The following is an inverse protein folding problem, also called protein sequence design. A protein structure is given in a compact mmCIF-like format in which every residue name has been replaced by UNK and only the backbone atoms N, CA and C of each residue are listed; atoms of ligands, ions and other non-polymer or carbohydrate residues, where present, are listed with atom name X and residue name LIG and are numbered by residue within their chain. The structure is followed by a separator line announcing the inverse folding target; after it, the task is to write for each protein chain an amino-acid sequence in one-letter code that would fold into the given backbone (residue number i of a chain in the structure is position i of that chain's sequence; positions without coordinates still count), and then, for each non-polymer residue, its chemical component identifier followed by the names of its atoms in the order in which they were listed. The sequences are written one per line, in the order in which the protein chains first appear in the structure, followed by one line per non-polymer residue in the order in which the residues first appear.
data_IF_437077779069
#
_entry.id   IF_437077779069
#
_cell.length_a   1.000
_cell.length_b   1.000
_cell.length_c   1.000
_cell.angle_alpha   90.00
_cell.angle_beta   90.00
_cell.angle_gamma   90.00
#
_symmetry.space_group_name_H-M   'P 1'
#
loop_
_entity.id
_entity.type
_entity.pdbx_description
1 polymer ?
#
# COMPACT_ATOMS: atom_id res chain seq x y z
N UNK A 1 6.11 36.58 -16.48
CA UNK A 1 5.49 35.84 -17.00
C UNK A 1 4.84 34.74 -16.25
N UNK A 2 3.34 34.65 -15.99
CA UNK A 2 3.14 33.89 -15.11
C UNK A 2 2.35 32.21 -15.00
N UNK A 3 3.69 32.04 -14.16
CA UNK A 3 3.32 30.45 -13.62
C UNK A 3 2.25 30.04 -13.58
N UNK A 4 1.25 29.27 -14.39
CA UNK A 4 0.06 28.34 -14.02
C UNK A 4 0.49 27.66 -13.26
N UNK A 5 -0.20 28.02 -12.11
CA UNK A 5 -0.61 26.69 -11.43
C UNK A 5 -1.31 25.40 -11.64
N UNK A 6 -0.75 24.78 -12.06
CA UNK A 6 -1.53 23.52 -11.70
C UNK A 6 -2.22 22.89 -10.57
N UNK A 7 -2.78 23.19 -10.10
CA UNK A 7 -3.72 22.42 -8.73
C UNK A 7 -3.65 20.70 -9.27
N UNK A 8 -2.70 19.94 -8.70
CA UNK A 8 -2.83 18.71 -8.58
C UNK A 8 -4.18 18.46 -7.72
N UNK A 9 -5.35 18.45 -8.01
CA UNK A 9 -6.59 17.89 -7.25
C UNK A 9 -6.20 16.36 -7.17
N UNK A 10 -5.75 16.18 -6.12
CA UNK A 10 -5.88 14.88 -5.51
C UNK A 10 -7.56 14.61 -5.32
N UNK A 11 -8.88 14.40 -6.25
CA UNK A 11 -9.34 13.66 -6.14
C UNK A 11 -9.36 12.29 -5.55
N UNK A 12 -9.61 11.84 -4.58
CA UNK A 12 -9.46 10.48 -4.16
C UNK A 12 -10.83 9.68 -4.67
N UNK A 13 -10.17 9.14 -5.52
CA UNK A 13 -11.25 8.52 -6.94
C UNK A 13 -10.35 8.53 -7.99
N UNK A 14 -9.75 7.24 -8.24
CA UNK A 14 -8.97 6.60 -9.06
C UNK A 14 -9.18 7.88 -10.55
N UNK A 15 -8.57 8.56 -10.73
CA UNK A 15 -7.87 9.26 -11.56
C UNK A 15 -6.46 9.50 -11.21
N UNK A 16 -5.63 8.76 -11.84
CA UNK A 16 -4.04 8.48 -11.71
C UNK A 16 -4.08 9.36 -12.92
N UNK A 17 -2.76 10.47 -12.34
CA UNK A 17 -2.55 11.44 -13.34
C UNK A 17 -2.35 11.24 -14.57
N UNK A 18 -2.84 11.75 -15.49
CA UNK A 18 -2.86 11.23 -17.07
C UNK A 18 -1.47 11.12 -17.15
N UNK A 19 -0.81 9.72 -17.19
CA UNK A 19 0.28 9.47 -17.91
C UNK A 19 0.50 9.73 -18.79
N UNK A 20 1.92 10.08 -19.64
CA UNK A 20 1.60 10.23 -20.92
C UNK A 20 1.48 8.68 -21.27
N UNK A 21 0.14 8.69 -21.70
CA UNK A 21 -0.06 7.35 -22.32
C UNK A 21 -0.14 7.58 -23.94
N UNK A 22 0.64 6.55 -24.51
CA UNK A 22 0.42 6.24 -26.72
C UNK A 22 -0.80 5.74 -26.17
N UNK A 23 -1.70 6.64 -27.08
CA UNK A 23 -2.90 5.61 -27.35
C UNK A 23 -2.73 5.43 -29.01
N UNK A 24 -3.31 4.22 -29.38
CA UNK A 24 -3.49 3.65 -30.70
C UNK A 24 -4.70 3.54 -31.06
N UNK A 25 -5.32 4.35 -31.87
CA UNK A 25 -6.56 3.46 -32.24
C UNK A 25 -6.85 2.68 -33.13
N UNK A 26 -7.64 1.57 -33.19
CA UNK A 26 -7.32 -0.15 -33.93
C UNK A 26 -8.89 0.02 -33.80
N UNK A 27 -9.50 0.22 -34.89
CA UNK A 27 -11.09 -0.02 -35.50
C UNK A 27 -11.83 0.15 -34.54
N UNK A 28 -11.72 1.36 -33.81
CA UNK A 28 -12.74 1.25 -32.77
C UNK A 28 -12.56 1.40 -30.96
N UNK A 29 -11.36 0.66 -31.28
CA UNK A 29 -10.64 0.50 -29.83
C UNK A 29 -9.43 0.99 -29.47
N UNK A 30 -9.36 1.96 -28.16
CA UNK A 30 -8.32 2.66 -27.73
C UNK A 30 -7.56 1.87 -27.16
N UNK A 31 -6.13 1.76 -27.46
CA UNK A 31 -5.13 1.18 -26.22
C UNK A 31 -4.45 2.51 -25.75
N UNK A 32 -4.24 2.07 -24.28
CA UNK A 32 -3.42 2.90 -24.14
C UNK A 32 -2.27 2.51 -22.67
N UNK A 33 -1.29 2.47 -22.81
CA UNK A 33 -0.19 1.90 -21.97
C UNK A 33 0.68 3.23 -21.56
N UNK A 34 1.06 2.59 -20.10
CA UNK A 34 1.92 3.42 -19.30
C UNK A 34 3.22 2.34 -18.15
N UNK A 35 3.80 3.21 -17.48
CA UNK A 35 4.33 2.39 -16.74
C UNK A 35 5.13 2.96 -15.40
N UNK A 36 5.68 2.92 -14.97
CA UNK A 36 6.36 3.47 -13.16
C UNK A 36 7.63 2.78 -12.57
N UNK A 37 8.60 3.17 -12.86
CA UNK A 37 9.80 2.65 -11.82
C UNK A 37 10.17 3.06 -10.53
N UNK A 38 10.56 2.46 -10.10
CA UNK A 38 11.46 2.86 -8.56
C UNK A 38 12.60 2.18 -8.33
N UNK A 39 13.82 2.80 -8.72
CA UNK A 39 15.31 2.76 -8.33
C UNK A 39 15.30 3.05 -6.72
N UNK A 40 15.60 2.24 -5.98
CA UNK A 40 15.41 2.67 -4.51
C UNK A 40 17.37 2.21 -4.06
N UNK A 41 18.53 2.31 -2.99
CA UNK A 41 19.29 1.42 -2.41
C UNK A 41 18.90 2.52 -0.61
N UNK A 42 19.10 1.28 0.28
CA UNK A 42 18.99 1.10 1.80
C UNK A 42 19.80 0.76 2.46
N UNK A 43 19.89 1.03 3.94
CA UNK A 43 21.12 0.84 4.81
C UNK A 43 20.39 0.94 6.44
N UNK A 44 20.90 -0.06 6.83
CA UNK A 44 20.56 0.14 8.01
C UNK A 44 22.08 0.20 9.18
N UNK A 45 21.91 1.33 9.55
CA UNK A 45 23.05 2.02 10.26
C UNK A 45 23.25 1.91 11.67
N UNK A 46 21.99 0.94 12.02
CA UNK A 46 22.08 0.94 13.65
C UNK A 46 20.29 0.52 14.24
N UNK A 47 20.22 0.32 15.26
CA UNK A 47 19.13 -1.04 16.16
C UNK A 47 19.71 -1.99 16.96
N UNK A 48 18.62 -2.87 17.42
CA UNK A 48 18.55 -3.84 18.17
C UNK A 48 19.44 -5.39 17.01
N UNK A 49 20.19 -5.63 17.79
CA UNK A 49 21.35 -6.86 17.06
C UNK A 49 20.63 -8.41 17.69
N UNK A 50 21.27 -9.24 17.20
CA UNK A 50 20.47 -11.00 17.19
C UNK A 50 18.55 -11.07 17.97
N UNK A 51 18.29 -10.45 17.24
CA UNK A 51 16.73 -10.44 16.81
C UNK A 51 16.73 -11.10 15.77
N UNK A 52 15.44 -12.47 15.54
CA UNK A 52 14.98 -12.68 14.18
C UNK A 52 16.14 -13.88 13.46
N UNK A 53 17.03 -14.30 14.62
CA UNK A 53 18.36 -15.27 14.12
C UNK A 53 17.75 -16.49 13.72
N UNK A 54 16.68 -17.09 14.41
CA UNK A 54 16.09 -18.70 13.98
C UNK A 54 14.60 -17.92 13.43
N UNK A 55 14.73 -16.78 12.14
CA UNK A 55 13.50 -16.69 11.48
C UNK A 55 14.88 -16.56 10.04
N UNK A 56 15.89 -15.93 10.08
CA UNK A 56 17.12 -16.23 9.08
C UNK A 56 17.43 -14.84 8.71
N UNK A 57 17.25 -14.18 9.39
CA UNK A 57 17.65 -12.23 9.45
C UNK A 57 19.05 -11.73 9.97
N UNK A 58 19.72 -11.01 9.21
CA UNK A 58 20.63 -10.51 10.22
C UNK A 58 20.17 -9.01 10.49
N UNK A 59 19.74 -8.73 11.52
CA UNK A 59 19.38 -7.71 12.27
C UNK A 59 20.38 -6.77 13.11
N UNK A 60 20.57 -5.99 13.28
CA UNK A 60 19.15 -4.86 12.71
C UNK A 60 18.62 -4.23 11.88
N UNK A 61 17.45 -5.13 11.62
CA UNK A 61 16.58 -5.14 10.54
C UNK A 61 15.54 -3.82 10.19
N UNK A 62 15.26 -3.01 9.55
CA UNK A 62 14.07 -2.47 8.82
C UNK A 62 12.81 -3.36 7.90
N UNK A 63 11.73 -3.07 7.92
CA UNK A 63 10.87 -3.81 7.17
C UNK A 63 9.96 -2.58 6.59
N UNK A 64 10.07 -2.57 5.34
CA UNK A 64 9.82 -1.23 4.16
C UNK A 64 8.63 -2.15 4.19
N UNK A 65 8.27 -3.37 3.61
CA UNK A 65 6.96 -3.64 2.97
C UNK A 65 6.69 -5.22 3.85
N UNK A 66 5.61 -5.49 4.22
CA UNK A 66 5.65 -6.44 4.83
C UNK A 66 4.65 -8.02 3.61
N UNK A 67 3.94 -7.05 2.97
CA UNK A 67 3.27 -7.85 1.89
C UNK A 67 4.23 -8.06 0.83
N UNK A 68 4.91 -7.50 0.74
CA UNK A 68 6.13 -8.38 -0.04
C UNK A 68 7.63 -9.06 0.47
N UNK A 69 7.62 -8.91 1.29
CA UNK A 69 8.93 -9.06 2.37
C UNK A 69 10.36 -7.96 2.43
N UNK A 70 9.70 -7.00 1.78
CA UNK A 70 11.04 -5.77 1.71
C UNK A 70 11.53 -5.30 3.23
N UNK A 71 12.81 -6.48 3.35
CA UNK A 71 13.09 -6.19 4.80
C UNK A 71 14.65 -5.73 4.28
N UNK A 72 15.57 -4.60 4.68
CA UNK A 72 16.31 -4.40 5.20
C UNK A 72 17.53 -4.87 5.77
N UNK A 73 18.68 -5.71 5.86
CA UNK A 73 19.16 -5.86 6.66
C UNK A 73 20.75 -4.98 7.33
N UNK A 74 20.96 -5.47 7.87
CA UNK A 74 22.50 -4.75 8.91
C UNK A 74 23.70 -4.75 7.50
N UNK A 75 24.43 -4.13 7.40
CA UNK A 75 26.35 -4.08 6.85
C UNK A 75 26.45 -3.72 5.75
N UNK A 76 25.14 -3.34 4.80
CA UNK A 76 25.68 -3.42 3.59
C UNK A 76 24.49 -2.47 3.23
N UNK A 77 24.35 -1.73 1.33
CA UNK A 77 23.81 -1.42 0.86
C UNK A 77 23.17 -2.52 0.17
N UNK A 78 21.62 -2.03 0.09
CA UNK A 78 20.44 -3.40 -0.28
C UNK A 78 19.76 -2.36 -1.45
N UNK A 79 19.45 -2.39 -2.48
CA UNK A 79 18.76 -1.99 -3.43
C UNK A 79 17.21 -2.63 -3.95
N UNK A 80 17.24 -4.25 -3.62
CA UNK A 80 16.44 -4.70 -3.50
C UNK A 80 14.80 -4.61 -3.00
N UNK A 81 14.65 -4.28 -1.67
CA UNK A 81 13.83 -4.03 -1.03
C UNK A 81 12.51 -2.97 -1.13
N UNK A 82 13.23 -2.09 -2.03
CA UNK A 82 12.07 -1.06 -2.32
C UNK A 82 12.06 -0.59 -3.98
N UNK A 83 12.79 -1.27 -4.71
CA UNK A 83 13.12 -1.34 -6.27
C UNK A 83 11.83 -2.03 -7.04
N UNK A 84 11.20 -1.33 -7.62
CA UNK A 84 10.22 -2.25 -8.56
C UNK A 84 10.13 -1.28 -9.82
N UNK A 85 9.45 -1.85 -10.63
CA UNK A 85 8.79 -2.16 -11.88
C UNK A 85 7.77 -2.53 -12.45
N UNK A 86 7.00 -1.50 -12.76
CA UNK A 86 5.20 -1.76 -13.00
C UNK A 86 5.05 -1.39 -14.66
N UNK A 87 4.48 -1.77 -15.03
CA UNK A 87 3.36 -1.74 -16.79
C UNK A 87 2.16 -1.43 -16.23
N UNK A 88 1.08 -1.08 -16.82
CA UNK A 88 -0.12 -0.67 -16.69
C UNK A 88 -0.31 -0.85 -18.84
N UNK A 89 -1.08 -1.48 -18.88
CA UNK A 89 -2.36 -1.35 -20.02
C UNK A 89 -3.74 -1.47 -19.96
N UNK A 90 -4.36 -0.77 -20.76
CA UNK A 90 -5.95 -0.50 -21.28
C UNK A 90 -6.20 -0.63 -22.19
N UNK A 91 -7.82 -0.98 -22.58
CA UNK A 91 -8.22 -1.03 -23.86
C UNK A 91 -9.82 -0.60 -23.78
N UNK A 92 -9.99 0.33 -24.29
CA UNK A 92 -11.40 0.73 -24.06
C UNK A 92 -12.05 0.99 -25.57
N UNK A 93 -13.52 0.69 -25.59
CA UNK A 93 -13.89 0.93 -26.87
C UNK A 93 -14.46 2.55 -26.63
N UNK A 94 -14.30 2.68 -27.81
CA UNK A 94 -14.37 4.43 -28.85
C UNK A 94 -15.32 5.06 -27.72
N UNK A 95 -16.90 4.26 -27.55
CA UNK A 95 -17.87 5.05 -26.96
C UNK A 95 -17.45 5.34 -24.82
N UNK A 96 -16.33 4.24 -24.70
CA UNK A 96 -15.97 5.02 -23.27
C UNK A 96 -16.61 3.76 -22.16
N UNK A 97 -17.55 3.11 -22.93
CA UNK A 97 -18.54 2.43 -22.02
C UNK A 97 -17.88 1.05 -21.48
N UNK A 98 -16.91 0.49 -21.73
CA UNK A 98 -16.74 -0.50 -21.74
C UNK A 98 -14.83 -0.25 -21.83
N UNK A 99 -14.44 -0.95 -20.81
CA UNK A 99 -12.57 -1.08 -20.81
C UNK A 99 -12.28 -2.21 -19.63
N UNK A 100 -10.85 -2.83 -20.86
CA UNK A 100 -10.10 -3.93 -19.81
C UNK A 100 -8.70 -3.21 -19.10
N UNK A 101 -8.45 -3.57 -18.00
CA UNK A 101 -7.11 -2.53 -17.52
C UNK A 101 -6.28 -3.74 -17.01
N UNK A 102 -5.17 -3.90 -16.93
CA UNK A 102 -3.88 -4.71 -16.57
C UNK A 102 -2.74 -4.53 -15.99
N UNK A 103 -2.03 -4.79 -15.24
CA UNK A 103 -1.22 -4.07 -14.59
C UNK A 103 0.17 -5.09 -14.05
N UNK A 104 1.02 -4.97 -14.12
CA UNK A 104 1.99 -6.39 -13.35
C UNK A 104 3.21 -5.10 -13.33
N UNK A 105 3.61 -5.87 -11.43
CA UNK A 105 4.73 -5.07 -11.09
C UNK A 105 5.92 -6.11 -10.94
N UNK A 106 6.70 -6.03 -11.55
CA UNK A 106 7.79 -6.59 -10.42
C UNK A 106 8.55 -5.85 -9.25
N UNK A 107 9.66 -6.61 -8.66
CA UNK A 107 9.86 -6.26 -7.27
C UNK A 107 10.76 -6.95 -6.76
N UNK A 108 12.01 -5.64 -6.57
CA UNK A 108 13.26 -6.57 -6.05
C UNK A 108 12.92 -7.20 -4.56
N UNK A 109 12.28 -6.85 -3.82
CA UNK A 109 11.40 -7.56 -2.61
C UNK A 109 11.53 -9.01 -3.07
N UNK A 110 10.76 -9.32 -3.80
CA UNK A 110 10.62 -10.87 -4.48
C UNK A 110 11.32 -10.94 -5.81
N UNK A 111 12.89 -11.26 -5.63
CA UNK A 111 13.65 -11.50 -6.32
C UNK A 111 13.29 -11.38 -7.79
N UNK A 112 12.61 -9.98 -8.21
CA UNK A 112 12.37 -9.62 -9.61
C UNK A 112 11.61 -10.08 -10.48
N UNK A 113 10.39 -11.13 -9.25
CA UNK A 113 9.34 -11.70 -9.79
C UNK A 113 8.11 -10.63 -10.20
N UNK A 114 7.48 -10.80 -11.19
CA UNK A 114 6.61 -10.27 -11.74
C UNK A 114 5.15 -11.35 -11.29
N UNK A 115 4.51 -9.97 -10.77
CA UNK A 115 2.69 -10.36 -10.36
C UNK A 115 1.88 -9.46 -10.86
N UNK A 116 0.46 -9.92 -11.40
CA UNK A 116 -0.23 -9.21 -12.13
C UNK A 116 -0.70 -8.81 -11.06
N UNK A 117 -0.94 -7.42 -10.77
CA UNK A 117 -1.96 -6.77 -9.66
C UNK A 117 -3.15 -6.29 -10.23
N UNK A 118 -3.35 -5.91 -11.40
CA UNK A 118 -4.91 -5.85 -11.51
C UNK A 118 -4.85 -6.54 -13.18
N UNK A 119 -6.27 -6.91 -13.14
CA UNK A 119 -6.75 -7.14 -14.51
C UNK A 119 -8.06 -7.38 -13.90
N UNK A 120 -8.83 -6.30 -15.05
CA UNK A 120 -10.25 -5.34 -14.38
C UNK A 120 -11.40 -5.43 -15.56
N UNK A 121 -12.34 -5.66 -16.03
CA UNK A 121 -13.25 -4.95 -16.88
C UNK A 121 -14.32 -3.67 -16.13
N UNK A 122 -13.94 -3.13 -16.69
CA UNK A 122 -15.20 -1.50 -16.41
C UNK A 122 -15.82 -1.66 -17.10
N UNK A 123 -17.78 -1.06 -16.45
CA UNK A 123 -18.39 -1.16 -17.83
C UNK A 123 -19.29 -0.25 -16.76
N UNK A 124 -19.17 1.23 -17.66
CA UNK A 124 -20.30 2.43 -17.48
C UNK A 124 -21.68 1.69 -17.55
N UNK A 125 -22.36 1.86 -16.64
CA UNK A 125 -23.98 1.40 -16.87
C UNK A 125 -24.70 2.91 -16.66
N UNK A 126 -23.97 4.14 -15.86
CA UNK A 126 -24.89 5.48 -16.28
C UNK A 126 -23.33 6.30 -16.12
N UNK A 127 -23.56 7.82 -16.47
CA UNK A 127 -22.12 8.84 -16.27
C UNK A 127 -22.06 9.20 -14.75
N UNK A 128 -22.79 8.15 -14.04
CA UNK A 128 -22.30 8.57 -12.17
C UNK A 128 -22.23 6.70 -11.85
N UNK A 129 -22.49 5.93 -12.47
CA UNK A 129 -22.51 4.32 -11.83
C UNK A 129 -21.59 3.52 -12.80
N UNK A 130 -20.79 3.11 -12.13
CA UNK A 130 -19.50 2.39 -12.49
C UNK A 130 -19.39 0.53 -12.01
N UNK A 131 -19.87 -0.59 -12.92
CA UNK A 131 -19.02 -2.01 -12.70
C UNK A 131 -18.01 -2.08 -13.09
N UNK A 132 -17.16 -2.94 -12.06
CA UNK A 132 -15.84 -3.32 -12.01
C UNK A 132 -15.83 -4.78 -12.07
N UNK A 133 -15.33 -5.87 -12.33
CA UNK A 133 -15.38 -7.27 -12.57
C UNK A 133 -13.63 -7.38 -12.63
N UNK A 134 -13.14 -8.79 -11.58
CA UNK A 134 -11.69 -9.63 -11.87
C UNK A 134 -11.00 -8.64 -10.78
N UNK A 135 -9.47 -8.84 -11.29
CA UNK A 135 -8.70 -8.87 -10.48
C UNK A 135 -8.43 -7.33 -9.97
N UNK A 136 -8.80 -6.77 -8.74
CA UNK A 136 -8.14 -5.27 -8.39
C UNK A 136 -7.62 -4.97 -6.84
N UNK A 137 -7.08 -3.86 -6.74
CA UNK A 137 -6.47 -3.58 -5.01
C UNK A 137 -7.48 -3.62 -4.34
N UNK A 138 -7.32 -4.13 -2.88
CA UNK A 138 -8.47 -4.15 -1.82
C UNK A 138 -8.31 -2.77 -1.79
N UNK A 139 -9.59 -1.74 -1.62
CA UNK A 139 -9.58 -0.29 -1.19
C UNK A 139 -9.61 -0.15 0.31
N UNK A 140 -8.06 -0.72 1.10
CA UNK A 140 -7.80 -0.67 2.44
C UNK A 140 -7.64 0.54 2.97
N UNK A 141 -6.24 1.42 1.76
CA UNK A 141 -5.69 2.35 2.77
C UNK A 141 -6.19 3.95 1.66
N UNK A 142 -5.69 5.41 2.03
CA UNK A 142 -5.52 6.06 0.90
C UNK A 142 -4.97 5.86 -0.05
N UNK A 143 -3.71 5.18 -0.19
CA UNK A 143 -2.87 4.37 -1.27
C UNK A 143 -2.55 3.30 -1.72
N UNK A 144 -3.92 3.05 -1.39
CA UNK A 144 -4.04 1.33 -2.03
C UNK A 144 -3.48 1.19 -3.51
N UNK A 145 -4.42 1.57 -4.58
CA UNK A 145 -3.95 2.06 -5.98
C UNK A 145 -2.67 2.89 -6.26
N UNK A 146 -2.16 3.51 -5.48
CA UNK A 146 -0.91 4.18 -5.74
C UNK A 146 0.24 3.83 -5.10
N UNK A 147 0.14 2.85 -3.66
CA UNK A 147 0.86 1.93 -3.37
C UNK A 147 2.57 1.59 -4.37
N UNK A 148 2.36 1.08 -4.73
CA UNK A 148 3.43 0.94 -6.03
C UNK A 148 4.21 1.80 -6.91
N UNK A 149 3.73 2.62 -7.43
CA UNK A 149 3.90 4.11 -7.91
C UNK A 149 4.66 5.20 -6.72
N UNK A 150 5.96 4.66 -7.36
CA UNK A 150 6.67 5.58 -6.27
C UNK A 150 6.93 6.78 -5.99
N UNK A 151 6.67 7.50 -7.68
CA UNK A 151 6.65 9.23 -8.04
C UNK A 151 5.26 9.36 -7.46
N UNK A 152 3.99 8.79 -6.89
CA UNK A 152 2.61 9.41 -6.66
C UNK A 152 2.75 9.64 -5.24
N UNK A 153 3.90 8.72 -4.49
CA UNK A 153 4.02 8.80 -3.17
C UNK A 153 4.83 9.72 -3.43
N UNK A 154 4.47 10.77 -1.54
CA UNK A 154 5.86 11.56 -0.81
C UNK A 154 6.84 10.81 -0.25
N UNK A 155 6.53 9.62 -0.01
CA UNK A 155 7.72 8.85 1.26
C UNK A 155 8.48 7.82 -0.10
N UNK A 156 9.55 7.05 -0.26
CA UNK A 156 9.81 5.89 -0.69
C UNK A 156 9.17 4.76 -0.76
N UNK A 157 9.26 4.50 0.56
CA UNK A 157 7.70 3.51 1.23
C UNK A 157 7.12 3.87 2.06
N UNK A 158 5.89 3.66 2.08
CA UNK A 158 4.39 3.92 2.80
C UNK A 158 5.01 3.17 4.84
N UNK A 159 4.41 3.67 5.26
CA UNK A 159 4.82 3.27 7.04
C UNK A 159 4.13 2.11 6.84
N UNK A 160 5.11 1.09 7.15
CA UNK A 160 4.99 -0.74 7.45
C UNK A 160 3.69 -1.09 8.41
N UNK A 161 3.51 0.11 9.51
CA UNK A 161 2.89 -0.07 10.52
C UNK A 161 0.99 0.22 10.18
N UNK A 162 1.07 0.29 8.92
CA UNK A 162 -0.32 1.36 8.62
C UNK A 162 -0.42 -0.41 7.03
N UNK A 163 0.54 0.19 5.98
CA UNK A 163 0.47 -0.35 4.70
C UNK A 163 0.74 -2.12 4.36
N UNK A 164 1.42 -2.55 5.88
CA UNK A 164 2.16 -3.94 5.93
C UNK A 164 0.84 -5.19 6.14
N UNK A 165 0.17 -5.23 5.05
CA UNK A 165 -0.98 -6.02 5.45
C UNK A 165 -0.63 -7.57 4.45
N UNK A 166 -0.89 -8.63 4.74
CA UNK A 166 -0.50 -9.99 4.37
C UNK A 166 -1.97 -9.81 2.78
N UNK A 167 -2.75 -9.28 2.61
CA UNK A 167 -3.84 -9.21 1.57
C UNK A 167 -4.16 -7.55 1.37
N UNK A 168 -3.49 -7.55 0.14
CA UNK A 168 -3.37 -6.04 -0.91
C UNK A 168 -4.29 -6.01 -2.32
N UNK A 169 -4.89 -7.17 -2.91
CA UNK A 169 -5.45 -7.52 -4.15
C UNK A 169 -6.99 -8.50 -3.31
N UNK A 170 -7.88 -8.43 -4.31
CA UNK A 170 -9.11 -9.54 -4.28
C UNK A 170 -9.43 -9.59 -5.65
N UNK A 171 -10.14 -10.60 -5.82
CA UNK A 171 -10.37 -11.52 -7.27
C UNK A 171 -12.18 -11.32 -6.87
N UNK A 172 -13.13 -10.20 -7.60
CA UNK A 172 -14.32 -9.98 -7.71
C UNK A 172 -15.07 -9.12 -7.69
N UNK A 173 -15.72 -8.54 -7.46
CA UNK A 173 -16.85 -7.16 -8.24
C UNK A 173 -16.89 -5.81 -7.35
N UNK A 174 -16.94 -5.33 -8.20
CA UNK A 174 -17.34 -3.64 -7.03
C UNK A 174 -18.09 -3.02 -7.90
N UNK A 175 -19.49 -2.15 -7.74
CA UNK A 175 -20.15 -1.20 -8.29
C UNK A 175 -19.67 0.45 -7.18
N UNK A 176 -19.26 1.22 -8.48
CA UNK A 176 -19.35 2.78 -8.40
C UNK A 176 -19.84 3.56 -8.19
N UNK A 177 -20.35 4.37 -7.33
CA UNK A 177 -21.14 5.39 -7.71
C UNK A 177 -20.83 6.60 -7.59
N UNK A 178 -20.32 7.97 -8.24
CA UNK A 178 -20.04 9.61 -7.93
C UNK A 178 -20.44 10.14 -8.32
N UNK A 179 -20.79 11.17 -7.56
CA UNK A 179 -21.37 12.49 -7.62
C UNK A 179 -20.55 13.88 -7.75
N UNK A 180 -20.90 14.73 -8.11
CA UNK A 180 -20.17 16.09 -7.66
C UNK A 180 -21.95 16.98 -7.43
N UNK A 181 -21.51 17.45 -6.24
CA UNK A 181 -21.93 18.67 -5.72
C UNK A 181 -21.91 19.82 -5.06
N UNK A 182 -22.04 20.83 -5.54
CA UNK A 182 -21.43 22.38 -5.41
C UNK A 182 -19.78 22.25 -5.68
N UNK A 183 -19.14 21.90 -5.13
CA UNK A 183 -17.57 22.12 -4.76
C UNK A 183 -17.20 20.93 -4.19
N UNK A 184 -18.07 19.86 -4.00
CA UNK A 184 -17.76 18.48 -3.16
C UNK A 184 -18.16 17.55 -4.16
N UNK A 185 -16.73 16.55 -4.43
CA UNK A 185 -16.88 15.40 -4.85
C UNK A 185 -16.94 14.04 -3.67
N UNK A 186 -17.99 13.42 -4.38
CA UNK A 186 -18.25 11.77 -3.58
C UNK A 186 -18.29 11.19 -4.73
N UNK A 187 -17.99 9.61 -3.45
CA UNK A 187 -17.98 8.41 -4.32
C UNK A 187 -18.24 7.43 -2.97
N UNK A 188 -19.31 6.50 -3.52
CA UNK A 188 -19.81 4.85 -2.82
C UNK A 188 -19.41 3.96 -3.82
N UNK A 189 -18.50 3.30 -3.13
CA UNK A 189 -17.96 2.01 -3.28
C UNK A 189 -18.33 0.52 -2.62
N UNK A 190 -19.29 -0.47 -2.96
CA UNK A 190 -19.49 -1.07 -2.87
C UNK A 190 -18.70 -2.58 -3.17
N UNK A 191 -18.22 -3.46 -2.59
CA UNK A 191 -17.43 -4.39 -3.43
C UNK A 191 -16.92 -5.68 -3.02
N UNK A 192 -16.93 -6.72 -3.43
CA UNK A 192 -16.86 -8.65 -2.73
C UNK A 192 -16.06 -9.18 -3.55
N UNK A 193 -15.81 -10.36 -3.03
CA UNK A 193 -14.87 -11.32 -3.47
C UNK A 193 -14.18 -11.99 -3.11
N UNK A 194 -12.79 -12.36 -3.09
CA UNK A 194 -11.97 -13.21 -2.45
C UNK A 194 -10.50 -12.90 -2.78
N UNK A 195 -9.33 -13.29 -1.81
CA UNK A 195 -8.02 -13.76 -2.26
C UNK A 195 -7.31 -14.76 -1.56
N UNK A 196 -6.34 -15.20 -2.48
CA UNK A 196 -5.59 -16.40 -2.04
C UNK A 196 -4.05 -16.11 -2.06
N UNK A 197 -3.19 -15.38 -0.95
CA UNK A 197 -2.30 -15.32 -1.73
C UNK A 197 -0.98 -16.10 -1.09
N UNK A 198 -0.58 -17.12 -2.02
CA UNK A 198 0.25 -18.51 -2.43
C UNK A 198 1.74 -17.64 -1.72
N UNK A 199 2.04 -18.48 -0.66
CA UNK A 199 3.59 -17.59 -0.01
C UNK A 199 3.81 -16.11 0.07
N UNK A 200 3.02 -16.06 1.42
CA UNK A 200 3.26 -14.93 1.84
C UNK A 200 4.40 -14.20 2.37
N UNK A 201 4.46 -13.32 1.78
CA UNK A 201 5.54 -12.61 2.12
C UNK A 201 5.62 -12.16 3.96
N UNK A 202 4.59 -11.70 4.54
CA UNK A 202 4.07 -11.27 5.45
C UNK A 202 4.65 -12.64 6.74
N UNK A 203 3.73 -13.31 6.01
CA UNK A 203 3.79 -14.64 7.14
C UNK A 203 5.60 -15.42 7.15
N UNK A 204 6.64 -14.93 6.01
CA UNK A 204 7.20 -15.50 6.06
C UNK A 204 8.42 -14.67 7.09
N UNK A 205 8.24 -13.11 6.87
CA UNK A 205 8.91 -12.54 8.00
C UNK A 205 8.68 -12.79 9.81
N UNK A 206 7.51 -13.34 10.01
CA UNK A 206 6.98 -14.06 11.35
C UNK A 206 7.14 -15.44 11.28
N UNK A 207 7.59 -16.35 10.56
CA UNK A 207 7.72 -17.77 10.68
C UNK A 207 8.91 -17.97 9.82
N UNK A 208 9.84 -17.53 9.41
CA UNK A 208 11.18 -17.91 8.86
C UNK A 208 11.29 -17.97 7.61
N UNK A 209 12.03 -17.67 6.99
CA UNK A 209 12.55 -17.70 5.51
C UNK A 209 12.38 -19.17 4.61
N UNK A 210 12.35 -20.38 5.63
CA UNK A 210 12.20 -21.49 5.03
C UNK A 210 10.83 -22.05 5.26
N UNK A 211 9.94 -21.30 5.89
CA UNK A 211 8.88 -21.48 6.06
C UNK A 211 7.60 -21.19 4.91
N UNK A 212 6.77 -21.77 4.50
CA UNK A 212 5.25 -21.06 3.80
C UNK A 212 4.59 -21.20 4.19
N UNK A 213 3.52 -19.58 3.91
CA UNK A 213 1.95 -19.73 4.30
C UNK A 213 1.16 -19.40 3.38
N UNK A 214 -0.19 -19.89 3.04
CA UNK A 214 -0.44 -19.66 2.14
C UNK A 214 -1.61 -18.72 3.20
N UNK A 215 -2.15 -17.95 2.43
CA UNK A 215 -3.18 -16.26 3.22
C UNK A 215 -4.65 -17.11 2.49
N UNK A 216 -5.40 -17.01 2.79
CA UNK A 216 -6.53 -16.64 2.13
C UNK A 216 -7.61 -15.98 3.06
N UNK A 217 -8.41 -14.75 2.18
CA UNK A 217 -9.40 -14.19 2.63
C UNK A 217 -10.88 -14.43 2.16
N UNK A 218 -11.56 -14.76 2.41
CA UNK A 218 -12.88 -15.41 1.89
C UNK A 218 -14.01 -14.19 2.61
N UNK A 219 -15.01 -14.02 1.64
CA UNK A 219 -16.14 -13.68 1.72
C UNK A 219 -15.85 -12.02 1.94
N UNK A 220 -15.13 -11.69 1.38
CA UNK A 220 -14.82 -10.04 1.41
C UNK A 220 -16.12 -9.60 1.26
N UNK A 221 -16.86 -8.37 1.68
CA UNK A 221 -17.54 -7.57 1.65
C UNK A 221 -16.91 -6.59 1.65
N UNK A 222 -17.26 -5.40 1.31
CA UNK A 222 -16.50 -4.04 1.66
C UNK A 222 -17.33 -2.87 1.34
N UNK A 223 -17.56 -1.69 2.37
CA UNK A 223 -18.24 -0.45 1.28
C UNK A 223 -16.97 0.49 1.75
N UNK A 224 -16.87 1.36 0.94
CA UNK A 224 -16.14 3.08 1.32
C UNK A 224 -16.79 3.95 0.57
N UNK A 225 -16.79 4.72 1.58
CA UNK A 225 -17.45 6.08 0.77
C UNK A 225 -16.31 7.37 1.00
N UNK A 226 -16.09 8.11 0.57
CA UNK A 226 -15.11 9.04 0.20
C UNK A 226 -15.74 10.85 -0.12
N UNK A 227 -15.62 11.86 0.32
CA UNK A 227 -15.14 13.02 -0.01
C UNK A 227 -14.54 13.93 -0.61
N UNK A 228 -14.09 14.75 -1.39
CA UNK A 228 -13.36 15.24 -1.21
C UNK A 228 -13.65 16.84 -2.19
N UNK A 229 -13.03 18.08 -1.31
CA UNK A 229 -13.25 19.11 -1.82
C UNK A 229 -11.54 19.79 -1.79
N UNK A 230 -11.49 21.04 -2.68
CA UNK A 230 -9.78 21.49 -3.09
C UNK A 230 -8.69 21.17 -1.92
N UNK A 231 -9.44 21.91 -0.73
CA UNK A 231 -8.19 21.82 0.22
C UNK A 231 -8.56 20.67 1.47
N UNK A 232 -9.88 19.64 0.90
CA UNK A 232 -9.42 18.85 1.84
C UNK A 232 -10.35 17.48 1.31
N UNK A 233 -10.27 16.13 1.75
CA UNK A 233 -10.41 15.01 1.27
C UNK A 233 -10.74 13.91 2.95
N UNK A 234 -11.93 13.54 2.97
CA UNK A 234 -12.09 12.02 3.65
C UNK A 234 -12.79 11.17 2.90
N UNK A 235 -12.27 9.83 3.80
CA UNK A 235 -12.39 8.49 3.30
C UNK A 235 -13.13 7.77 4.89
N UNK A 236 -13.79 7.28 4.50
CA UNK A 236 -14.04 5.98 5.25
C UNK A 236 -14.07 4.68 4.83
N UNK A 237 -13.93 3.38 5.22
CA UNK A 237 -14.05 2.13 4.95
C UNK A 237 -13.92 1.51 5.77
N UNK A 238 -15.35 0.08 5.62
CA UNK A 238 -15.35 -0.87 6.80
C UNK A 238 -15.68 -2.07 5.55
N UNK A 239 -14.92 -3.38 6.09
CA UNK A 239 -14.52 -4.55 5.04
C UNK A 239 -14.80 -5.61 6.26
N UNK A 240 -15.74 -6.49 5.84
CA UNK A 240 -15.58 -7.84 6.46
C UNK A 240 -15.07 -9.24 5.80
N UNK A 241 -14.49 -10.06 6.02
CA UNK A 241 -14.17 -11.35 5.24
C UNK A 241 -13.40 -12.16 6.37
N UNK A 242 -13.49 -13.49 6.19
CA UNK A 242 -12.76 -14.52 6.85
C UNK A 242 -11.70 -14.76 6.38
N UNK A 243 -10.31 -15.08 7.51
CA UNK A 243 -9.15 -15.26 7.04
C UNK A 243 -8.64 -16.78 7.70
N UNK A 244 -8.04 -17.04 6.79
CA UNK A 244 -7.40 -18.62 6.86
C UNK A 244 -6.15 -19.12 6.95
N UNK A 245 -5.35 -19.57 7.41
CA UNK A 245 -3.86 -19.74 6.89
C UNK A 245 -3.74 -21.58 6.37
N UNK A 246 -2.85 -21.66 5.99
CA UNK A 246 -2.14 -23.08 5.20
C UNK A 246 -0.97 -22.67 6.05
N UNK A 247 -0.31 -23.49 6.45
CA UNK A 247 0.92 -23.69 6.98
C UNK A 247 2.17 -24.94 6.77
N UNK A 248 3.00 -24.84 5.46
CA UNK A 248 3.93 -25.90 5.59
C UNK A 248 5.26 -25.60 6.00
N UNK A 249 5.78 -25.93 6.95
CA UNK A 249 6.89 -26.54 7.25
C UNK A 249 7.54 -27.90 7.64
N UNK A 250 8.48 -27.75 7.41
CA UNK A 250 9.14 -29.22 7.79
C UNK A 250 8.85 -30.24 6.94
N UNK A 251 7.90 -30.64 5.98
CA UNK A 251 6.99 -31.37 5.13
C UNK A 251 5.85 -31.15 5.66
N UNK A 252 5.19 -31.14 7.08
CA UNK A 252 3.65 -31.03 7.52
C UNK A 252 3.04 -29.90 6.90
N UNK A 253 1.82 -29.91 6.79
CA UNK A 253 0.78 -29.31 6.55
C UNK A 253 -0.12 -28.81 7.79
N UNK A 254 -0.41 -27.37 8.23
CA UNK A 254 -1.31 -27.86 8.96
C UNK A 254 -2.74 -26.18 8.30
N UNK A 255 -3.69 -26.02 9.22
CA UNK A 255 -4.52 -24.93 8.65
C UNK A 255 -5.10 -24.63 10.16
N UNK A 256 -4.80 -23.07 9.56
CA UNK A 256 -5.70 -22.31 11.27
C UNK A 256 -7.47 -23.11 10.94
N UNK A 257 -7.92 -22.42 11.67
CA UNK A 257 -9.23 -22.35 12.08
C UNK A 257 -9.88 -20.63 10.93
N UNK A 258 -11.06 -21.21 10.21
CA UNK A 258 -11.05 -20.03 9.60
C UNK A 258 -11.87 -18.85 10.60
N UNK A 259 -11.31 -17.67 10.76
CA UNK A 259 -11.69 -16.67 11.96
C UNK A 259 -12.55 -15.43 11.02
N UNK A 260 -13.22 -14.83 11.33
CA UNK A 260 -14.08 -13.59 10.95
C UNK A 260 -13.39 -12.71 11.28
N UNK A 261 -13.13 -11.93 10.50
CA UNK A 261 -12.47 -10.64 10.76
C UNK A 261 -13.56 -8.98 10.34
N UNK A 262 -13.34 -8.26 11.03
CA UNK A 262 -13.88 -6.94 10.96
C UNK A 262 -12.74 -5.84 10.55
N UNK A 263 -12.39 -5.06 9.66
CA UNK A 263 -11.78 -3.72 9.30
C UNK A 263 -12.44 -2.79 9.13
N UNK A 264 -12.34 -1.58 9.73
CA UNK A 264 -12.52 -0.25 9.74
C UNK A 264 -11.14 0.68 9.16
N UNK A 265 -11.24 1.70 8.47
CA UNK A 265 -10.34 2.64 8.17
C UNK A 265 -10.81 4.06 8.14
N UNK A 266 -10.22 5.09 8.82
CA UNK A 266 -10.73 6.17 8.28
C UNK A 266 -9.65 7.13 8.01
N UNK A 267 -9.12 7.34 7.08
CA UNK A 267 -8.49 8.93 6.28
C UNK A 267 -8.58 10.28 6.19
N UNK A 268 -7.93 11.05 6.36
CA UNK A 268 -8.00 12.63 6.74
C UNK A 268 -7.13 12.95 5.55
N UNK A 269 -7.10 14.11 4.69
CA UNK A 269 -6.30 14.64 4.28
C UNK A 269 -6.46 16.37 3.90
N UNK A 270 -5.30 17.09 4.12
CA UNK A 270 -5.58 18.55 3.90
C UNK A 270 -4.44 19.68 3.33
N UNK A 271 -4.94 20.16 2.26
CA UNK A 271 -4.12 20.82 1.03
C UNK A 271 -3.92 22.33 1.61
N UNK A 272 -3.56 22.69 2.09
CA UNK A 272 -3.99 24.32 2.61
C UNK A 272 -2.51 25.30 2.09
N UNK A 273 -2.22 25.98 0.65
CA UNK A 273 -1.80 26.57 0.26
C UNK A 273 -0.21 25.34 -0.20
N UNK A 274 1.09 26.05 0.69
CA UNK A 274 1.90 25.46 0.67
C UNK A 274 2.28 24.33 1.23
N UNK A 275 1.08 23.99 2.92
CA UNK A 275 1.13 22.75 3.64
C UNK A 275 0.03 21.69 3.09
N UNK A 276 0.57 20.67 3.29
CA UNK A 276 -0.21 19.22 3.40
C UNK A 276 -0.08 18.27 4.54
N UNK A 277 -0.96 17.72 4.93
CA UNK A 277 -1.28 16.94 5.96
C UNK A 277 -2.19 15.79 5.95
N UNK A 278 -1.84 14.49 6.01
CA UNK A 278 -2.50 13.24 5.59
C UNK A 278 -2.66 12.36 7.20
N UNK A 279 -3.76 12.23 7.43
CA UNK A 279 -3.68 11.17 8.95
C UNK A 279 -4.62 10.05 8.63
N UNK A 280 -4.58 8.58 8.64
CA UNK A 280 -4.66 7.67 8.46
C UNK A 280 -4.95 6.52 9.82
N UNK A 281 -5.94 6.06 9.72
CA UNK A 281 -6.61 5.33 11.30
C UNK A 281 -7.26 3.91 10.52
N UNK A 282 -6.54 3.03 10.84
CA UNK A 282 -7.09 0.78 10.96
C UNK A 282 -6.96 0.65 12.17
N UNK A 283 -8.38 -0.06 12.27
CA UNK A 283 -8.83 -0.63 13.56
C UNK A 283 -9.41 -2.27 13.00
N UNK A 284 -8.81 -3.12 13.46
CA UNK A 284 -9.43 -4.42 12.91
C UNK A 284 -9.55 -5.12 14.23
N UNK A 285 -10.95 -5.54 14.15
CA UNK A 285 -11.27 -6.69 15.11
C UNK A 285 -11.26 -8.38 14.97
N UNK A 286 -10.57 -9.13 15.06
CA UNK A 286 -10.66 -10.50 15.00
C UNK A 286 -10.93 -11.27 16.03
N UNK A 287 -11.87 -12.07 15.38
CA UNK A 287 -12.63 -12.91 16.48
C UNK A 287 -12.11 -13.98 17.07
N UNK A 288 -10.46 -13.59 17.62
CA UNK A 288 -9.60 -15.19 17.79
C UNK A 288 -8.53 -14.54 18.92
N UNK A 289 -7.71 -15.25 19.01
CA UNK A 289 -6.47 -15.25 20.14
C UNK A 289 -6.02 -13.82 19.39
N UNK A 290 -5.70 -13.42 18.31
CA UNK A 290 -5.21 -12.37 17.30
C UNK A 290 -6.05 -11.23 18.30
N UNK A 291 -6.97 -10.88 18.60
CA UNK A 291 -7.79 -9.89 19.00
C UNK A 291 -7.90 -8.74 18.36
N UNK A 292 -7.24 -7.45 18.58
CA UNK A 292 -7.54 -6.46 17.92
C UNK A 292 -6.20 -5.59 17.25
N UNK A 293 -6.44 -5.12 16.17
CA UNK A 293 -5.30 -4.47 15.72
C UNK A 293 -6.00 -3.05 15.93
N UNK A 294 -4.55 -1.96 15.99
CA UNK A 294 -4.37 -0.77 15.87
C UNK A 294 -3.65 0.06 15.20
N UNK A 295 -3.58 0.27 13.98
CA UNK A 295 -2.91 1.40 13.27
C UNK A 295 -3.16 2.42 12.75
N UNK A 296 -2.04 3.42 13.23
CA UNK A 296 -2.49 4.85 12.66
C UNK A 296 -1.05 5.49 12.19
N UNK A 297 -1.27 6.72 11.27
CA UNK A 297 -0.13 7.36 10.40
C UNK A 297 -0.83 8.70 10.68
N UNK A 298 0.12 9.73 11.21
CA UNK A 298 0.55 11.00 11.20
C UNK A 298 1.16 11.89 10.17
N UNK A 299 1.22 12.54 9.75
CA UNK A 299 1.86 13.45 8.27
C UNK A 299 1.94 14.84 8.34
N UNK A 300 2.54 15.57 8.40
CA UNK A 300 2.44 16.40 7.87
C UNK A 300 4.18 17.20 6.22
N UNK A 301 3.84 17.95 5.34
CA UNK A 301 4.96 18.41 4.86
C UNK A 301 4.11 19.51 3.87
N UNK A 302 5.71 20.37 3.43
CA UNK A 302 5.73 21.30 2.85
C UNK A 302 6.18 21.18 1.46
N UNK A 303 5.21 21.97 0.61
CA UNK A 303 5.99 22.41 -1.29
C UNK A 303 6.40 23.50 -1.11
N UNK A 304 7.87 23.51 -1.85
CA UNK A 304 8.62 24.75 -2.05
C UNK A 304 9.17 25.03 -3.12
N UNK A 305 8.50 25.12 -4.05
CA UNK A 305 9.65 24.62 -5.78
C UNK A 305 9.26 23.64 -5.84
N UNK A 306 10.26 22.70 -6.46
CA UNK A 306 10.44 21.53 -6.81
C UNK A 306 10.73 20.60 -5.42
N UNK A 307 10.74 21.04 -4.31
CA UNK A 307 11.26 20.43 -2.62
C UNK A 307 10.20 20.25 -1.91
N UNK A 308 10.17 19.32 -1.89
CA UNK A 308 8.92 18.78 -0.57
C UNK A 308 9.19 17.68 0.69
N UNK A 309 9.57 18.48 2.22
CA UNK A 309 10.20 18.26 2.81
C UNK A 309 8.84 17.77 3.83
N UNK A 310 8.82 16.27 4.09
CA UNK A 310 7.64 15.60 4.95
C UNK A 310 8.13 14.62 6.07
N UNK A 311 7.91 15.00 7.25
CA UNK A 311 7.37 14.14 8.95
C UNK A 311 6.22 13.46 8.74
N UNK A 312 6.68 12.50 9.46
CA UNK A 312 5.35 10.91 9.79
C UNK A 312 5.88 10.28 10.79
N UNK A 313 4.72 10.24 11.42
CA UNK A 313 4.82 9.45 12.30
C UNK A 313 3.72 8.14 12.08
N UNK A 314 3.91 7.10 12.16
CA UNK A 314 3.40 5.87 12.16
C UNK A 314 3.24 5.19 13.42
N UNK A 315 2.37 4.10 13.84
CA UNK A 315 2.38 3.34 15.55
C UNK A 315 1.07 2.12 14.65
N UNK A 316 1.87 1.30 15.45
CA UNK A 316 0.58 0.05 14.78
C UNK A 316 0.77 -0.69 16.76
N UNK A 317 -0.48 -1.08 17.62
CA UNK A 317 -0.53 -1.57 18.53
C UNK A 317 -1.47 -2.80 18.30
N UNK A 318 -1.10 -3.97 18.83
CA UNK A 318 -1.87 -5.20 18.66
C UNK A 318 -2.87 -5.19 20.89
N UNK A 319 -3.78 -6.12 20.27
CA UNK A 319 -4.36 -5.81 21.97
C UNK A 319 -4.69 -7.48 21.72
N UNK A 320 -4.20 -8.47 22.38
CA UNK A 320 -4.70 -10.21 22.29
C UNK A 320 -5.79 -10.25 23.62
N UNK A 321 -6.44 -11.50 22.72
CA UNK A 321 -7.71 -11.85 23.78
C UNK A 321 -7.30 -13.00 24.62
N UNK A 322 -5.70 -13.45 24.59
CA UNK A 322 -4.91 -14.43 25.54
C UNK A 322 -3.91 -13.69 26.29
N UNK A 323 -3.41 -14.50 26.83
CA UNK A 323 -2.12 -14.14 27.53
C UNK A 323 -1.04 -14.24 27.22
N UNK A 324 -0.88 -13.89 25.78
CA UNK A 324 0.11 -13.66 25.26
C UNK A 324 0.80 -12.09 24.85
N UNK A 325 1.69 -11.92 24.72
CA UNK A 325 2.78 -10.75 24.63
C UNK A 325 2.35 -9.95 23.17
N UNK A 326 1.31 -9.02 22.74
CA UNK A 326 0.83 -8.18 22.11
C UNK A 326 2.22 -7.57 21.51
N UNK A 327 2.20 -7.06 20.36
CA UNK A 327 3.59 -6.76 19.28
C UNK A 327 3.18 -4.90 18.89
N UNK A 328 4.17 -4.63 19.39
CA UNK A 328 3.87 -2.75 19.30
C UNK A 328 5.49 -2.08 18.87
N UNK A 329 4.99 -1.34 17.77
CA UNK A 329 5.82 -0.85 17.16
C UNK A 329 5.59 0.41 17.17
N UNK A 330 6.38 1.42 16.23
CA UNK A 330 6.21 2.42 15.56
C UNK A 330 7.24 3.52 14.65
N UNK A 331 7.34 3.75 13.39
CA UNK A 331 8.34 4.92 12.65
C UNK A 331 7.82 6.44 13.14
N UNK A 332 9.70 6.75 13.37
CA UNK A 332 9.69 8.22 12.51
C UNK A 332 9.83 8.08 11.40
N UNK A 333 9.39 8.91 10.23
CA UNK A 333 10.01 9.23 8.70
C UNK A 333 10.32 10.59 8.71
N UNK A 334 11.29 10.99 8.56
CA UNK A 334 11.44 12.10 7.87
C UNK A 334 12.14 12.13 6.26
N UNK A 335 11.41 12.63 5.59
CA UNK A 335 11.57 12.41 3.63
C UNK A 335 11.83 13.85 3.27
N UNK A 336 12.83 14.08 2.59
CA UNK A 336 12.91 15.02 1.15
C UNK A 336 12.86 14.44 0.14
N UNK A 337 11.84 14.98 -0.78
CA UNK A 337 11.63 14.84 -2.21
C UNK A 337 11.86 15.92 -3.05
N UNK A 338 12.71 15.96 -4.42
CA UNK A 338 12.85 16.79 -4.73
C UNK A 338 12.39 16.31 -6.32
N UNK A 339 11.36 17.37 -7.22
CA UNK A 339 11.10 16.27 -8.00
C UNK A 339 11.91 17.45 -9.63
N UNK A 340 12.57 16.58 -9.95
CA UNK A 340 13.26 16.32 -11.34
C UNK A 340 12.72 16.96 -12.41
N UNK A 341 11.60 16.50 -12.65
CA UNK A 341 10.49 16.65 -13.60
C UNK A 341 9.23 16.24 -13.30
N UNK A 342 8.27 16.74 -14.78
CA UNK A 342 6.82 16.34 -14.35
C UNK A 342 6.49 15.23 -14.25
N UNK A 343 7.66 13.74 -14.46
CA UNK A 343 7.20 12.88 -14.64
C UNK A 343 8.57 12.02 -13.74
N UNK A 344 9.59 12.34 -13.18
CA UNK A 344 10.59 12.31 -12.01
C UNK A 344 11.05 12.64 -10.61
N UNK A 345 11.13 12.02 -9.96
CA UNK A 345 11.89 12.60 -8.63
C UNK A 345 12.24 11.69 -7.83
N UNK A 346 13.40 12.33 -7.09
CA UNK A 346 14.36 11.96 -6.27
C UNK A 346 14.24 12.31 -4.96
N UNK A 347 14.47 11.22 -3.82
CA UNK A 347 13.71 11.35 -2.56
C UNK A 347 15.24 10.77 -1.52
N UNK A 348 14.87 11.00 -0.43
CA UNK A 348 15.90 10.86 0.62
C UNK A 348 14.84 10.42 1.63
N UNK A 349 14.90 9.28 2.44
CA UNK A 349 14.18 9.08 3.44
C UNK A 349 14.66 8.61 4.49
N UNK A 350 14.64 9.26 5.98
CA UNK A 350 15.38 8.15 7.27
C UNK A 350 14.13 7.94 7.95
N UNK A 351 14.45 6.73 8.38
CA UNK A 351 13.69 5.80 9.59
C UNK A 351 13.91 5.72 10.09
N UNK A 352 13.45 6.05 11.63
CA UNK A 352 13.82 5.79 13.56
C UNK A 352 12.31 4.90 13.89
N UNK A 353 12.40 3.27 13.49
CA UNK A 353 11.87 2.40 13.71
C UNK A 353 12.05 2.33 15.43
N UNK A 354 11.03 2.42 16.48
CA UNK A 354 10.95 1.88 17.45
C UNK A 354 9.99 0.63 18.39
N UNK A 355 10.95 -0.54 18.33
CA UNK A 355 9.95 -1.64 18.88
C UNK A 355 9.64 -1.54 20.53
N UNK A 356 8.45 -1.80 20.80
CA UNK A 356 8.06 -1.65 22.54
C UNK A 356 7.55 -2.73 22.50
N UNK A 357 7.51 -3.77 21.78
CA UNK A 357 7.05 -4.93 22.00
C UNK A 357 7.74 -5.60 23.19
N UNK A 358 7.28 -6.15 24.20
CA UNK A 358 7.76 -6.92 25.69
C UNK A 358 8.44 -7.95 24.99
N UNK A 359 9.64 -8.24 26.41
CA UNK A 359 10.04 -9.29 26.05
C UNK A 359 9.41 -10.52 25.94
N UNK A 360 9.89 -12.02 25.23
CA UNK A 360 8.84 -13.10 25.03
C UNK A 360 8.58 -12.91 23.81
N UNK A 361 8.02 -11.78 23.09
CA UNK A 361 7.43 -12.43 21.49
C UNK A 361 8.41 -12.48 20.56
N UNK A 362 8.04 -13.56 19.72
CA UNK A 362 9.20 -14.46 18.85
C UNK A 362 8.99 -13.55 17.53
N UNK A 363 9.13 -12.36 17.52
CA UNK A 363 9.45 -11.20 16.51
C UNK A 363 10.57 -11.11 16.04
N UNK A 364 10.46 -10.44 14.57
CA UNK A 364 12.22 -10.20 13.94
C UNK A 364 12.12 -8.23 14.39
N UNK A 365 11.23 -7.81 15.08
CA UNK A 365 11.19 -6.60 15.25
C UNK A 365 12.55 -5.82 16.22
N UNK A 366 12.78 -5.34 17.02
CA UNK A 366 13.91 -4.57 17.23
C UNK A 366 14.32 -3.18 16.94
N UNK A 367 14.89 -2.53 17.70
CA UNK A 367 14.61 -0.84 16.85
C UNK A 367 15.65 -1.40 16.02
N UNK A 368 15.43 -0.15 14.83
CA UNK A 368 15.87 0.02 14.00
C UNK A 368 16.13 2.17 13.46
N UNK A 369 17.34 1.97 12.55
CA UNK A 369 17.61 3.36 11.92
C UNK A 369 18.15 2.80 10.54
N UNK A 370 17.18 3.40 9.61
CA UNK A 370 17.40 2.99 8.11
C UNK A 370 17.48 4.39 7.57
N UNK A 371 18.23 4.40 6.34
CA UNK A 371 18.36 5.76 5.26
C UNK A 371 17.98 4.98 3.79
N UNK A 372 17.15 5.43 3.08
CA UNK A 372 17.23 5.16 2.04
C UNK A 372 17.09 6.42 1.16
N UNK A 373 17.48 6.46 -0.12
CA UNK A 373 17.35 6.88 -1.27
C UNK A 373 16.38 5.89 -2.23
N UNK A 374 15.75 7.10 -3.51
CA UNK A 374 15.44 6.51 -4.57
C UNK A 374 14.83 7.76 -5.66
N UNK A 375 14.85 7.38 -7.16
CA UNK A 375 14.55 7.69 -8.51
C UNK A 375 13.62 7.18 -8.25
N UNK A 376 12.56 7.71 -8.51
CA UNK A 376 11.37 7.47 -9.34
C UNK A 376 10.89 7.92 -10.18
N UNK A 377 9.86 7.38 -11.28
CA UNK A 377 9.48 7.85 -12.71
C UNK A 377 8.53 7.01 -13.26
N UNK A 378 7.45 7.82 -14.36
CA UNK A 378 6.45 7.08 -14.67
C UNK A 378 6.60 7.60 -16.11
N UNK A 379 5.87 6.83 -16.80
CA UNK A 379 5.81 6.94 -18.12
C UNK A 379 5.47 6.04 -19.26
#
# INVERSE_FOLDING_TARGET
MPFRRTAFLFALGAQLCPLPSHAVDLQGLEFTGSGFMTLAAGRVFGGTRDVAVDQGFHCPCFISDYAQRGVYEAGHWQAGPDSKLGLQGSVSAADGRFSLTGQAVSRGAANGAANLEWLYATVELSGNLTVQLGRKRLPLFSYSEAQDVGYALPWIHLPPQLYGWEVVNYDGGSLVWRDQWAQWNGSVQVFGGSETRKDSGFWRIYNGRSSRTDVRWSDILGTELSVSRDWFSARVVRIQSHTQNKLVSLGETSFSERKRQVIHGLSLGADVDNWFARGEFLYIDRRDDYGKDYANLLAIGYRHGPWQPLLSRAIYRQRLNNDSVPERHGTWSAVLRYDLTDDSAIKAQLDLWKDRTAPGYGSMHGDARQFTVSYDRVF
#
